data_IF_926640121579
#
_entry.id   IF_926640121579
#
_cell.length_a   1.000
_cell.length_b   1.000
_cell.length_c   1.000
_cell.angle_alpha   90.00
_cell.angle_beta   90.00
_cell.angle_gamma   90.00
#
_symmetry.space_group_name_H-M   'P 1'
#
loop_
_entity.id
_entity.type
_entity.pdbx_description
1 polymer ?
#
# COMPACT_ATOMS: atom_id res chain seq x y z
N UNK A 1 -16.31 -23.14 8.92
CA UNK A 1 -16.14 -21.35 8.99
C UNK A 1 -14.45 -21.18 8.77
N UNK A 2 -13.76 -21.26 8.41
CA UNK A 2 -12.45 -20.85 9.30
C UNK A 2 -11.56 -19.62 7.77
N UNK A 3 -12.30 -20.28 6.32
CA UNK A 3 -12.10 -19.76 5.43
C UNK A 3 -12.14 -18.10 5.25
N UNK A 4 -12.57 -17.46 5.90
CA UNK A 4 -12.58 -16.03 6.32
C UNK A 4 -11.63 -15.29 6.64
N UNK A 5 -11.23 -15.98 7.88
CA UNK A 5 -10.25 -15.54 8.95
C UNK A 5 -9.07 -15.11 8.65
N UNK A 6 -8.72 -15.99 7.14
CA UNK A 6 -6.56 -15.51 6.64
C UNK A 6 -6.88 -15.14 5.80
N UNK A 7 -8.04 -14.38 5.14
CA UNK A 7 -8.20 -13.16 4.43
C UNK A 7 -8.33 -11.83 5.00
N UNK A 8 -9.13 -12.44 6.26
CA UNK A 8 -8.77 -10.76 7.18
C UNK A 8 -7.68 -11.00 7.98
N UNK A 9 -7.05 -11.39 7.73
CA UNK A 9 -5.26 -11.86 8.51
C UNK A 9 -4.52 -10.70 7.67
N UNK A 10 -4.37 -11.11 6.16
CA UNK A 10 -3.48 -10.34 4.62
C UNK A 10 -4.81 -8.94 4.54
N UNK A 11 -5.56 -8.39 4.34
CA UNK A 11 -6.31 -7.16 4.62
C UNK A 11 -6.30 -7.01 5.91
N UNK A 12 -5.71 -7.57 7.22
CA UNK A 12 -5.23 -6.80 8.37
C UNK A 12 -3.56 -5.87 8.40
N UNK A 13 -2.87 -7.26 7.48
CA UNK A 13 -1.48 -7.00 7.42
C UNK A 13 -1.77 -5.46 6.48
N UNK A 14 -2.43 -5.69 5.48
CA UNK A 14 -2.47 -4.58 4.58
C UNK A 14 -3.23 -3.57 5.32
N UNK A 15 -3.96 -3.78 6.26
CA UNK A 15 -4.96 -2.56 6.99
C UNK A 15 -4.53 -2.30 8.49
N UNK A 16 -3.20 -2.73 8.85
CA UNK A 16 -2.75 -2.39 10.30
C UNK A 16 -1.38 -1.59 9.65
N UNK A 17 -1.36 -1.45 8.45
CA UNK A 17 -1.01 -0.45 7.59
C UNK A 17 -1.98 0.52 7.47
N UNK A 18 -2.91 0.41 6.63
CA UNK A 18 -4.23 1.05 6.37
C UNK A 18 -5.51 1.16 7.05
N UNK A 19 -5.16 1.30 8.12
CA UNK A 19 -6.33 1.02 9.05
C UNK A 19 -6.27 0.24 10.86
N UNK A 20 -5.74 0.33 11.92
CA UNK A 20 -5.70 -0.04 12.75
C UNK A 20 -5.50 0.90 13.83
N UNK A 21 -5.63 1.64 13.75
CA UNK A 21 -5.60 3.27 14.77
C UNK A 21 -7.02 4.31 14.39
N UNK A 22 -8.33 2.70 14.26
CA UNK A 22 -9.51 3.48 14.24
C UNK A 22 -10.67 2.95 15.58
N UNK A 23 -9.53 2.47 16.84
CA UNK A 23 -10.00 1.97 17.95
C UNK A 23 -9.56 2.54 19.05
N UNK A 24 -8.53 3.80 18.97
CA UNK A 24 -7.99 4.32 19.98
C UNK A 24 -8.54 5.74 19.98
N UNK A 25 -8.83 6.36 21.10
CA UNK A 25 -9.09 8.19 21.12
C UNK A 25 -7.43 8.36 20.50
N UNK A 26 -7.19 9.12 19.73
CA UNK A 26 -5.69 10.10 19.70
C UNK A 26 -6.24 11.67 19.88
N UNK A 27 -5.63 11.90 20.83
CA UNK A 27 -5.90 13.63 21.27
C UNK A 27 -5.21 14.19 20.58
N UNK A 28 -6.16 15.64 20.70
CA UNK A 28 -6.28 16.78 19.33
C UNK A 28 -5.16 17.29 19.22
N UNK A 29 -4.17 17.65 18.13
CA UNK A 29 -3.21 18.63 18.05
C UNK A 29 -2.59 18.74 16.52
N UNK A 30 -2.89 19.81 16.52
CA UNK A 30 -2.43 20.48 15.00
C UNK A 30 -0.75 20.15 14.53
N UNK A 31 -0.66 20.04 13.68
CA UNK A 31 0.68 19.75 12.49
C UNK A 31 0.60 18.69 11.93
N UNK A 32 0.38 18.71 10.59
CA UNK A 32 0.54 17.70 9.66
C UNK A 32 1.60 16.36 10.12
N UNK A 33 1.13 16.00 11.20
CA UNK A 33 1.47 14.44 11.86
C UNK A 33 1.36 13.54 10.08
N UNK A 34 2.57 12.59 9.61
CA UNK A 34 2.04 11.95 8.56
C UNK A 34 1.39 10.74 9.79
N UNK A 35 0.23 10.42 9.02
CA UNK A 35 -0.59 9.13 9.14
C UNK A 35 0.59 7.73 9.51
N UNK A 36 0.76 7.21 10.65
CA UNK A 36 1.63 6.25 10.71
C UNK A 36 1.30 5.06 9.95
N UNK A 37 0.78 5.06 8.70
CA UNK A 37 -0.01 4.63 7.79
C UNK A 37 1.17 4.18 6.94
N UNK A 38 2.05 5.31 6.30
CA UNK A 38 3.04 5.44 5.15
C UNK A 38 4.23 4.47 5.85
N UNK A 39 4.12 5.01 7.28
CA UNK A 39 5.47 4.48 7.95
C UNK A 39 6.13 3.37 7.68
N UNK A 40 5.01 2.45 7.52
CA UNK A 40 5.59 0.60 7.85
C UNK A 40 6.10 0.30 6.08
N UNK A 41 5.58 1.41 5.39
CA UNK A 41 6.40 0.69 4.00
C UNK A 41 7.55 0.78 3.52
N UNK A 42 8.01 -0.05 3.91
CA UNK A 42 10.06 -0.34 3.53
C UNK A 42 10.67 -0.76 2.67
N UNK A 43 11.61 -0.73 1.79
CA UNK A 43 12.24 -1.17 0.45
C UNK A 43 11.88 -2.64 0.27
N UNK A 44 12.15 -3.85 1.56
CA UNK A 44 11.23 -5.06 1.29
C UNK A 44 10.37 -5.12 0.93
N UNK A 45 8.89 -4.47 1.39
CA UNK A 45 7.68 -4.06 0.85
C UNK A 45 7.47 -3.68 -0.88
N UNK A 46 8.23 -2.67 -1.08
CA UNK A 46 8.54 -2.46 -2.41
C UNK A 46 9.14 -3.57 -3.26
N UNK A 47 10.59 -4.16 -2.76
CA UNK A 47 11.02 -5.59 -3.30
C UNK A 47 10.02 -6.37 -3.74
N UNK A 48 8.91 -6.94 -2.95
CA UNK A 48 8.10 -7.86 -2.71
C UNK A 48 7.28 -7.47 -4.02
N UNK A 49 6.35 -6.17 -4.08
CA UNK A 49 5.53 -5.63 -5.44
C UNK A 49 6.34 -5.66 -6.10
N UNK A 50 7.20 -4.93 -6.82
CA UNK A 50 8.20 -5.37 -7.89
C UNK A 50 8.30 -6.70 -8.37
N UNK A 51 9.00 -7.77 -7.50
CA UNK A 51 9.20 -8.69 -8.18
C UNK A 51 7.92 -9.68 -8.22
N UNK A 52 6.95 -9.76 -7.18
CA UNK A 52 5.93 -10.84 -6.86
C UNK A 52 4.72 -10.82 -7.60
N UNK A 53 4.54 -9.15 -7.44
CA UNK A 53 3.22 -8.52 -8.24
C UNK A 53 3.21 -7.88 -9.38
N UNK A 54 3.97 -7.21 -9.87
CA UNK A 54 4.57 -6.35 -10.84
C UNK A 54 5.37 -6.71 -11.62
N UNK A 55 6.07 -7.49 -11.54
CA UNK A 55 7.29 -8.75 -12.47
C UNK A 55 7.98 -7.50 -13.20
N UNK A 56 8.45 -6.02 -12.68
CA UNK A 56 9.09 -5.38 -13.20
C UNK A 56 9.29 -3.84 -12.17
N UNK A 57 10.67 -3.32 -12.50
CA UNK A 57 10.55 -1.74 -11.31
C UNK A 57 9.47 -0.91 -11.85
N UNK A 58 9.02 -0.95 -10.69
CA UNK A 58 7.86 0.12 -10.75
C UNK A 58 8.51 1.61 -10.08
N UNK A 59 8.34 1.89 -8.77
CA UNK A 59 8.88 2.60 -8.00
C UNK A 59 10.66 2.76 -8.07
N UNK A 60 11.43 1.58 -8.28
CA UNK A 60 13.20 1.50 -8.73
C UNK A 60 13.37 2.14 -9.54
N UNK A 61 12.45 2.54 -10.54
CA UNK A 61 12.65 2.97 -12.01
C UNK A 61 12.52 4.34 -11.48
N UNK A 62 11.70 5.07 -11.09
CA UNK A 62 11.54 6.22 -10.30
C UNK A 62 12.99 7.04 -10.10
N UNK A 63 13.58 8.16 -10.71
CA UNK A 63 15.06 8.68 -10.01
C UNK A 63 14.59 9.01 -8.33
N UNK A 64 15.31 9.18 -7.64
CA UNK A 64 14.81 9.84 -6.49
C UNK A 64 14.80 11.06 -5.98
N UNK A 65 15.30 11.42 -6.49
CA UNK A 65 15.31 13.36 -7.30
C UNK A 65 13.79 13.60 -7.39
N UNK A 66 13.49 12.70 -8.28
CA UNK A 66 11.65 12.91 -9.28
C UNK A 66 10.84 12.43 -7.89
N UNK A 67 11.06 11.33 -7.36
CA UNK A 67 10.30 10.81 -6.15
C UNK A 67 10.18 12.07 -5.04
N UNK A 68 11.10 12.65 -5.09
CA UNK A 68 11.28 14.08 -4.44
C UNK A 68 10.60 15.06 -4.70
N UNK A 69 10.98 15.40 -5.98
CA UNK A 69 10.11 16.78 -6.65
C UNK A 69 8.49 16.47 -6.59
N UNK A 70 7.64 14.80 -6.83
CA UNK A 70 7.08 14.39 -6.94
C UNK A 70 6.40 15.02 -5.44
N UNK A 71 6.96 14.18 -4.06
CA UNK A 71 6.50 14.02 -2.81
C UNK A 71 6.74 15.78 -2.09
N UNK A 72 7.48 16.53 -2.77
CA UNK A 72 7.18 18.26 -2.60
C UNK A 72 5.85 19.10 -3.23
N UNK A 73 5.90 18.76 -4.14
CA UNK A 73 4.59 19.22 -5.13
C UNK A 73 3.27 18.65 -4.96
N UNK A 74 3.18 17.83 -3.81
CA UNK A 74 1.90 17.02 -3.76
C UNK A 74 1.73 17.33 -2.09
N UNK A 75 3.13 18.07 -1.66
CA UNK A 75 3.21 18.40 0.14
C UNK A 75 2.91 17.19 0.87
N UNK A 76 3.84 15.42 -0.04
CA UNK A 76 3.54 14.26 0.92
C UNK A 76 4.67 14.14 1.11
N UNK A 77 4.98 12.99 2.12
CA UNK A 77 6.72 12.33 2.03
C UNK A 77 6.57 11.34 0.96
N UNK A 78 7.79 10.95 0.96
CA UNK A 78 8.50 9.98 0.11
C UNK A 78 7.77 8.90 0.73
N UNK A 79 7.69 8.42 1.11
CA UNK A 79 6.96 6.97 1.53
C UNK A 79 5.54 6.99 1.25
N UNK A 80 4.88 8.01 1.05
CA UNK A 80 3.05 8.17 0.91
C UNK A 80 3.11 8.48 -0.62
N UNK A 81 4.53 8.90 -1.58
CA UNK A 81 4.45 8.96 -3.26
C UNK A 81 4.67 7.43 -3.71
N UNK A 82 5.87 6.42 -2.72
CA UNK A 82 6.03 5.34 -3.23
C UNK A 82 5.00 4.51 -2.90
N UNK A 83 3.87 4.90 -2.13
CA UNK A 83 2.85 3.80 -1.79
C UNK A 83 1.31 4.21 -2.98
N UNK A 84 1.55 5.43 -3.05
CA UNK A 84 0.45 5.54 -4.65
C UNK A 84 0.69 5.74 -5.66
N UNK A 85 2.39 5.68 -5.92
CA UNK A 85 2.86 4.75 -6.84
C UNK A 85 2.33 3.51 -7.54
N UNK A 86 2.35 2.47 -6.14
CA UNK A 86 2.12 1.16 -6.44
C UNK A 86 0.75 1.22 -6.40
N UNK A 87 -0.35 2.38 -5.82
CA UNK A 87 -1.71 1.55 -6.04
C UNK A 87 -1.95 2.36 -7.41
N UNK A 88 -1.15 3.16 -7.69
CA UNK A 88 -1.52 3.89 -9.24
C UNK A 88 -0.94 2.26 -10.48
N UNK A 89 0.21 1.83 -10.05
CA UNK A 89 0.49 0.37 -11.14
C UNK A 89 -0.13 0.12 -10.73
N UNK A 90 -0.99 -0.93 -9.43
CA UNK A 90 -1.87 -2.38 -9.24
C UNK A 90 -2.87 -1.87 -9.68
N UNK A 91 -3.67 -0.85 -9.57
CA UNK A 91 -5.46 -0.24 -11.06
C UNK A 91 -5.19 -0.59 -12.57
N UNK A 92 -4.04 -0.30 -13.14
CA UNK A 92 -4.00 -0.58 -14.04
C UNK A 92 -3.93 -2.15 -14.62
N UNK A 93 -3.29 -3.32 -13.41
CA UNK A 93 -3.24 -4.28 -13.86
C UNK A 93 -4.41 -5.00 -13.41
N UNK A 94 -5.61 -4.94 -12.91
CA UNK A 94 -6.11 -4.83 -12.51
C UNK A 94 -7.82 -4.13 -13.19
N UNK A 95 -7.79 -3.71 -14.43
CA UNK A 95 -8.56 -3.03 -15.16
C UNK A 95 -9.19 -1.92 -14.70
N UNK A 96 -8.80 -1.48 -13.67
CA UNK A 96 -9.22 -0.09 -12.81
C UNK A 96 -8.36 0.61 -13.18
N UNK A 97 -7.81 1.21 -14.20
CA UNK A 97 -6.47 2.40 -14.29
C UNK A 97 -7.36 3.71 -13.72
N UNK A 98 -6.54 3.86 -12.37
CA UNK A 98 -6.42 5.09 -11.56
C UNK A 98 -5.10 5.87 -11.14
N UNK A 99 -5.00 6.90 -12.15
CA UNK A 99 -3.65 7.88 -12.27
C UNK A 99 -3.61 8.01 -11.13
N UNK A 100 -1.90 8.50 -10.44
CA UNK A 100 -1.36 8.71 -9.56
C UNK A 100 -2.47 10.15 -9.39
N UNK A 101 -2.54 11.15 -10.13
CA UNK A 101 -3.21 12.73 -9.76
C UNK A 101 -4.35 12.12 -9.38
N UNK A 102 -5.29 11.34 -9.56
CA UNK A 102 -6.48 11.12 -9.30
C UNK A 102 -6.18 10.73 -7.32
N UNK A 103 -5.39 10.00 -7.05
CA UNK A 103 -4.96 9.23 -5.82
C UNK A 103 -4.32 10.39 -4.94
N UNK A 104 -3.64 11.34 -5.42
CA UNK A 104 -3.10 12.39 -5.01
C UNK A 104 -4.51 13.35 -4.13
N UNK A 105 -5.35 13.52 -5.16
CA UNK A 105 -6.60 14.01 -4.46
C UNK A 105 -7.68 13.40 -3.40
N UNK A 106 -7.21 12.33 -3.06
CA UNK A 106 -7.78 11.43 -2.18
C UNK A 106 -7.57 11.76 -0.95
N UNK A 107 -8.25 11.30 0.25
CA UNK A 107 -8.25 11.36 1.75
C UNK A 107 -7.46 10.03 1.88
N UNK A 108 -6.91 9.78 2.96
CA UNK A 108 -5.90 8.86 3.66
C UNK A 108 -6.89 7.86 3.63
N UNK A 109 -8.35 8.00 3.93
CA UNK A 109 -9.59 6.94 4.24
C UNK A 109 -9.66 6.27 2.96
N UNK A 110 -9.37 7.05 1.89
CA UNK A 110 -10.35 6.69 0.25
C UNK A 110 -9.32 5.79 0.14
N UNK A 111 -7.84 6.15 -0.16
CA UNK A 111 -6.78 5.58 -0.45
C UNK A 111 -7.01 4.01 0.76
N UNK A 112 -6.75 3.83 2.03
CA UNK A 112 -7.26 2.66 2.76
C UNK A 112 -8.27 1.54 1.80
N UNK A 113 -9.21 2.29 1.51
CA UNK A 113 -10.28 1.49 1.20
C UNK A 113 -10.31 1.15 -0.78
N UNK A 114 -9.43 2.09 -1.46
CA UNK A 114 -9.07 1.73 -2.91
C UNK A 114 -8.16 1.10 -3.06
N UNK A 115 -6.49 1.00 -2.13
CA UNK A 115 -5.80 -0.26 -1.98
C UNK A 115 -6.57 -1.55 -1.70
N UNK A 116 -7.13 -1.59 -0.63
CA UNK A 116 -8.28 -3.22 -0.45
C UNK A 116 -8.99 -3.46 -1.34
N UNK A 117 -9.87 -2.67 -1.73
CA UNK A 117 -10.63 -2.80 -3.04
C UNK A 117 -9.46 -3.31 -4.56
N UNK A 118 -8.29 -2.51 -4.90
CA UNK A 118 -7.61 -3.05 -5.77
C UNK A 118 -6.74 -4.66 -5.57
N UNK A 119 -6.29 -4.95 -4.15
CA UNK A 119 -5.76 -6.39 -3.68
C UNK A 119 -6.72 -7.19 -3.64
N UNK A 120 -8.10 -7.02 -3.39
CA UNK A 120 -9.31 -8.22 -3.12
C UNK A 120 -9.49 -8.40 -4.98
N UNK A 121 -9.36 -7.66 -5.76
CA UNK A 121 -9.22 -8.00 -7.00
C UNK A 121 -8.03 -8.96 -7.53
N UNK A 122 -6.56 -8.24 -7.46
CA UNK A 122 -5.98 -8.91 -7.95
C UNK A 122 -5.77 -10.40 -7.61
N UNK A 123 -5.91 -10.52 -6.22
CA UNK A 123 -6.25 -11.36 -5.30
C UNK A 123 -7.33 -12.21 -6.00
N UNK A 124 -8.26 -12.33 -6.75
CA UNK A 124 -9.43 -12.74 -7.57
C UNK A 124 -7.86 -13.97 -8.60
N UNK A 125 -7.12 -13.59 -8.95
CA UNK A 125 -6.24 -13.82 -10.32
C UNK A 125 -5.40 -14.57 -9.89
N UNK A 126 -4.97 -15.24 -8.15
CA UNK A 126 -3.91 -15.65 -7.82
C UNK A 126 -4.49 -17.00 -7.24
N UNK A 127 -3.63 -18.33 -7.27
CA UNK A 127 -4.11 -19.51 -6.69
C UNK A 127 -4.19 -19.58 -5.19
N UNK A 128 -4.58 -20.11 -3.99
CA UNK A 128 -4.44 -20.39 -2.97
C UNK A 128 -2.81 -20.28 -2.53
N UNK A 129 -2.28 -20.90 -3.10
CA UNK A 129 -0.32 -20.95 -2.69
C UNK A 129 0.09 -19.84 -2.97
N UNK A 130 -0.05 -19.27 -4.22
CA UNK A 130 0.66 -18.27 -4.28
C UNK A 130 0.12 -16.95 -3.28
N UNK A 131 -1.26 -16.48 -2.83
CA UNK A 131 -1.85 -15.83 -2.33
C UNK A 131 -0.89 -16.24 -0.54
N UNK A 132 -0.94 -17.29 -0.70
CA UNK A 132 -0.28 -17.55 1.38
C UNK A 132 1.05 -17.66 0.83
N UNK A 133 2.00 -17.24 -0.49
CA UNK A 133 3.26 -17.25 -0.32
C UNK A 133 3.74 -15.62 -0.37
N UNK A 134 2.56 -14.98 -0.83
CA UNK A 134 2.81 -13.70 -0.96
C UNK A 134 2.22 -12.85 0.82
N UNK A 135 1.43 -13.14 1.48
CA UNK A 135 1.19 -13.42 2.55
C UNK A 135 2.44 -13.07 3.64
N UNK A 136 2.84 -14.39 3.05
CA UNK A 136 4.04 -14.69 4.57
C UNK A 136 5.03 -13.94 3.66
N UNK A 137 5.22 -14.31 2.78
CA UNK A 137 6.35 -12.71 2.46
C UNK A 137 6.55 -11.51 2.91
N UNK A 138 5.09 -10.79 2.88
CA UNK A 138 4.50 -9.22 3.63
C UNK A 138 4.74 -9.29 4.96
N UNK A 139 4.26 -10.24 5.55
CA UNK A 139 4.39 -10.12 6.58
C UNK A 139 5.54 -9.97 7.35
N UNK A 140 6.67 -11.23 6.92
CA UNK A 140 7.91 -11.37 7.27
C UNK A 140 8.53 -9.90 7.09
N UNK A 141 8.31 -8.95 6.42
CA UNK A 141 9.22 -7.94 5.63
C UNK A 141 8.44 -6.52 6.32
N UNK A 142 7.17 -6.96 7.10
CA UNK A 142 6.72 -6.13 7.70
C UNK A 142 7.32 -6.17 9.58
N UNK A 143 7.79 -7.22 9.87
CA UNK A 143 8.19 -7.57 10.94
C UNK A 143 10.03 -7.07 11.07
N UNK A 144 10.41 -7.03 10.08
CA UNK A 144 12.14 -6.37 9.70
C UNK A 144 12.40 -4.58 10.00
N UNK A 145 10.78 -4.05 10.17
CA UNK A 145 10.69 -2.93 10.43
C UNK A 145 10.96 -2.27 12.04
#
# INVERSE_FOLDING_TARGET
MKKSLAFLCLALAFATIFGVALFLPLPNQTAHAESGLYQKLNDELVKIYEEDVAREPVVTYIPQEELKALAEKHSFSIKKTKALVILSDLSFRVDEPTPFATLAKMKDREIIRFGKHLFDLYGKTLSKEEKKALKEKALAALKSN
#
